data_IF_974608406666
#
_entry.id   IF_974608406666
#
_cell.length_a   1.000
_cell.length_b   1.000
_cell.length_c   1.000
_cell.angle_alpha   90.00
_cell.angle_beta   90.00
_cell.angle_gamma   90.00
#
_symmetry.space_group_name_H-M   'P 1'
#
loop_
_entity.id
_entity.type
_entity.pdbx_description
1 polymer ?
#
# COMPACT_ATOMS: atom_id res chain seq x y z
N UNK A 1 1.92 -15.76 11.53
CA UNK A 1 2.27 -14.90 10.84
C UNK A 1 1.64 -15.61 9.45
N UNK A 2 1.46 -15.01 7.74
CA UNK A 2 1.09 -15.47 7.20
C UNK A 2 2.01 -14.53 5.66
N UNK A 3 2.54 -15.09 4.85
CA UNK A 3 3.89 -14.91 4.10
C UNK A 3 3.56 -15.18 2.74
N UNK A 4 3.27 -15.66 2.07
CA UNK A 4 2.78 -16.28 1.01
C UNK A 4 2.07 -15.59 0.03
N UNK A 5 1.79 -14.54 0.51
CA UNK A 5 0.88 -13.72 -0.63
C UNK A 5 1.86 -12.99 -1.80
N UNK A 6 0.81 -13.06 -3.20
CA UNK A 6 2.18 -12.28 -4.22
C UNK A 6 1.88 -10.55 -3.53
N UNK A 7 2.82 -9.63 -3.73
CA UNK A 7 3.49 -8.51 -3.79
C UNK A 7 3.73 -7.84 -4.81
N UNK A 8 3.01 -6.51 -5.12
CA UNK A 8 3.87 -5.66 -5.84
C UNK A 8 4.05 -4.27 -5.52
N UNK A 9 5.09 -3.63 -6.28
CA UNK A 9 5.06 -2.18 -6.33
C UNK A 9 4.21 -1.67 -6.90
N UNK A 10 3.10 -0.62 -6.59
CA UNK A 10 2.66 -0.19 -7.28
C UNK A 10 3.10 1.97 -7.45
N UNK A 11 2.95 1.92 -8.72
CA UNK A 11 2.83 3.75 -8.78
C UNK A 11 1.74 4.49 -8.34
N UNK A 12 2.29 4.92 -7.46
CA UNK A 12 0.65 5.52 -6.67
C UNK A 12 0.63 6.73 -7.04
N UNK A 13 2.04 7.64 -7.19
CA UNK A 13 2.19 8.85 -7.62
C UNK A 13 0.95 9.39 -9.26
N UNK A 14 1.34 8.31 -10.12
CA UNK A 14 1.03 8.46 -11.52
C UNK A 14 -0.13 7.57 -11.70
N UNK A 15 -0.29 6.75 -10.95
CA UNK A 15 -1.57 5.95 -11.52
C UNK A 15 -2.44 5.94 -9.99
N UNK A 16 -1.86 5.07 -9.19
CA UNK A 16 -2.72 5.03 -7.91
C UNK A 16 -4.11 6.03 -7.40
N UNK A 17 -3.36 7.23 -7.06
CA UNK A 17 -4.07 8.34 -6.84
C UNK A 17 -5.21 9.15 -7.53
N UNK A 18 -5.04 8.30 -8.98
CA UNK A 18 -5.76 9.29 -9.90
C UNK A 18 -6.83 8.01 -10.18
N UNK A 19 -6.55 6.75 -9.77
CA UNK A 19 -7.81 5.79 -9.63
C UNK A 19 -9.02 6.30 -8.55
N UNK A 20 -10.41 6.07 -9.46
CA UNK A 20 -11.64 6.28 -9.10
C UNK A 20 -12.04 5.58 -7.98
N UNK A 21 -11.40 4.17 -7.41
CA UNK A 21 -11.98 3.17 -6.53
C UNK A 21 -10.95 3.71 -5.64
N UNK A 22 -9.47 3.63 -5.89
CA UNK A 22 -8.59 3.48 -4.44
C UNK A 22 -7.74 4.70 -4.40
N UNK A 23 -7.67 5.64 -5.18
CA UNK A 23 -6.74 7.14 -5.07
C UNK A 23 -6.91 7.93 -3.90
N UNK A 24 -8.13 7.75 -3.10
CA UNK A 24 -8.78 8.44 -2.37
C UNK A 24 -7.88 7.60 -0.57
N UNK A 25 -7.33 6.87 -0.57
CA UNK A 25 -7.21 5.73 0.37
C UNK A 25 -6.20 6.70 1.22
N UNK A 26 -5.12 7.20 0.31
CA UNK A 26 -3.83 7.51 0.97
C UNK A 26 -4.09 9.12 0.79
N UNK A 27 -5.08 9.90 1.48
CA UNK A 27 -4.47 11.55 1.95
C UNK A 27 -3.58 11.99 2.42
N UNK A 28 -2.94 11.29 3.24
CA UNK A 28 -1.95 11.58 4.19
C UNK A 28 -0.85 11.96 4.40
N UNK A 29 -0.23 11.78 2.36
CA UNK A 29 0.48 11.84 1.87
C UNK A 29 1.07 13.10 0.39
N UNK A 30 1.77 13.69 0.64
CA UNK A 30 1.57 14.90 -0.47
C UNK A 30 2.55 14.56 -1.75
N UNK A 31 1.77 13.42 -2.42
CA UNK A 31 2.37 12.37 -3.77
C UNK A 31 3.21 13.22 -4.48
N UNK A 32 3.01 14.80 -4.40
CA UNK A 32 3.43 15.38 -6.11
C UNK A 32 4.47 15.89 -5.27
N UNK A 33 5.18 15.88 -3.96
CA UNK A 33 6.04 16.96 -3.94
C UNK A 33 7.20 16.06 -2.58
N UNK A 34 6.65 14.67 -1.81
CA UNK A 34 6.90 14.00 -0.92
C UNK A 34 7.70 12.41 -1.40
N UNK A 35 8.99 12.62 -1.62
CA UNK A 35 9.63 11.61 -2.09
C UNK A 35 9.84 10.20 -1.15
N UNK A 36 9.45 10.25 0.46
CA UNK A 36 9.88 9.95 1.37
C UNK A 36 8.97 8.41 1.59
N UNK A 37 7.99 8.22 0.83
CA UNK A 37 6.58 7.40 0.72
C UNK A 37 6.90 6.51 -0.41
N UNK A 38 6.48 5.59 -0.21
CA UNK A 38 6.09 3.96 -1.50
C UNK A 38 4.67 3.70 -1.42
N UNK A 39 4.60 2.84 -2.26
CA UNK A 39 3.34 2.01 -1.43
C UNK A 39 3.36 0.79 -2.02
N UNK A 40 2.99 -0.53 -1.53
CA UNK A 40 3.23 -1.86 -2.07
C UNK A 40 1.82 -2.44 -2.17
N UNK A 41 0.87 -3.41 -3.02
CA UNK A 41 -0.10 -3.51 -3.14
C UNK A 41 0.19 -5.02 -3.01
N UNK A 42 -0.81 -5.87 -2.43
CA UNK A 42 -0.85 -7.11 -1.92
C UNK A 42 -2.49 -7.58 -2.56
N UNK A 43 -2.39 -9.00 -3.33
CA UNK A 43 -3.52 -9.67 -3.42
C UNK A 43 -3.77 -10.84 -3.17
N UNK A 44 -5.15 -10.83 -2.66
CA UNK A 44 -5.41 -12.12 -1.60
C UNK A 44 -6.90 -12.59 -2.49
N UNK A 45 -6.77 -12.16 -3.84
CA UNK A 45 -7.98 -13.03 -4.72
C UNK A 45 -8.32 -14.05 -4.85
N UNK A 46 -6.84 -14.81 -4.54
CA UNK A 46 -6.66 -16.37 -4.66
C UNK A 46 -6.89 -16.86 -3.47
N UNK A 47 -6.69 -15.95 -2.22
CA UNK A 47 -6.15 -16.66 -0.80
C UNK A 47 -7.39 -17.09 -0.27
N UNK A 48 -7.56 -18.18 0.46
CA UNK A 48 -8.37 -18.27 1.66
C UNK A 48 -7.77 -17.84 2.95
N UNK A 49 -8.84 -17.32 3.98
CA UNK A 49 -8.95 -17.11 5.10
C UNK A 49 -10.24 -17.53 5.96
N UNK A 50 -9.64 -17.86 6.96
CA UNK A 50 -10.39 -18.21 7.67
C UNK A 50 -11.50 -16.61 8.32
N UNK A 51 -11.16 -15.59 8.00
CA UNK A 51 -12.09 -14.72 8.42
C UNK A 51 -12.26 -13.75 7.12
N UNK A 52 -13.12 -12.67 7.35
CA UNK A 52 -13.75 -12.15 6.49
C UNK A 52 -12.15 -11.08 5.58
N UNK A 53 -11.86 -10.74 4.72
CA UNK A 53 -11.03 -10.62 3.66
C UNK A 53 -11.35 -9.67 2.67
N UNK A 54 -10.09 -8.82 2.46
CA UNK A 54 -10.30 -7.56 1.79
C UNK A 54 -9.71 -8.56 0.15
N UNK A 55 -9.70 -8.15 -1.00
CA UNK A 55 -9.29 -8.86 -2.13
C UNK A 55 -7.93 -8.07 -2.30
N UNK A 56 -8.03 -6.63 -2.10
CA UNK A 56 -6.75 -5.90 -2.54
C UNK A 56 -6.31 -5.26 -1.46
N UNK A 57 -4.99 -5.22 -1.23
CA UNK A 57 -4.72 -4.47 0.19
C UNK A 57 -3.66 -3.12 -0.36
N UNK A 58 -3.35 -2.28 -0.14
CA UNK A 58 -2.20 -1.30 -0.69
C UNK A 58 -1.88 -0.89 1.20
N UNK A 59 -0.43 -0.91 1.21
CA UNK A 59 0.36 -0.47 2.36
C UNK A 59 1.37 0.42 1.90
N UNK A 60 2.04 1.43 2.89
CA UNK A 60 2.78 3.00 2.69
C UNK A 60 3.76 2.27 3.59
N UNK A 61 5.35 1.95 2.49
CA UNK A 61 6.29 2.01 3.15
C UNK A 61 6.94 3.68 3.14
N UNK A 62 7.64 3.99 4.26
CA UNK A 62 8.12 5.60 4.67
C UNK A 62 10.07 5.21 4.67
N UNK A 63 10.34 6.03 4.37
CA UNK A 63 12.32 5.87 4.32
C UNK A 63 12.47 6.88 5.49
N UNK A 64 13.09 6.24 6.71
CA UNK A 64 13.77 6.74 7.82
C UNK A 64 14.38 7.59 7.41
N UNK A 65 14.80 8.83 7.41
CA UNK A 65 16.07 9.55 7.17
C UNK A 65 17.45 9.40 8.47
N UNK A 66 16.86 9.47 9.73
CA UNK A 66 17.24 9.45 10.65
C UNK A 66 17.81 8.07 10.63
N UNK A 67 17.57 6.87 10.44
CA UNK A 67 17.94 5.31 10.29
C UNK A 67 18.31 5.04 8.94
N UNK A 68 18.53 5.75 8.12
CA UNK A 68 18.89 5.85 6.60
C UNK A 68 18.10 4.30 5.69
N UNK A 69 16.97 3.97 6.19
CA UNK A 69 16.53 2.92 5.48
C UNK A 69 14.65 3.32 5.69
N UNK A 70 14.12 2.13 4.74
CA UNK A 70 12.77 1.86 4.80
C UNK A 70 12.23 1.35 5.32
N UNK A 71 11.10 1.74 6.23
CA UNK A 71 10.15 0.93 7.32
C UNK A 71 8.79 0.61 6.58
N UNK A 72 8.40 -0.23 6.67
CA UNK A 72 6.69 -0.29 7.00
C UNK A 72 6.14 0.30 7.37
N UNK A 73 4.88 1.16 7.17
CA UNK A 73 3.91 1.68 8.00
C UNK A 73 2.58 1.29 8.91
N UNK A 74 2.12 1.81 9.32
CA UNK A 74 1.18 1.32 9.61
C UNK A 74 -0.38 2.15 8.73
N UNK A 75 0.03 2.58 7.81
CA UNK A 75 -0.64 3.27 6.85
C UNK A 75 -1.39 2.10 5.66
N UNK A 76 -2.55 1.81 5.92
CA UNK A 76 -2.74 0.33 5.26
C UNK A 76 -4.59 1.10 4.43
N UNK A 77 -4.96 0.92 3.00
CA UNK A 77 -6.13 0.77 2.89
C UNK A 77 -6.35 -0.35 1.87
N UNK A 78 -7.80 -0.43 1.77
CA UNK A 78 -7.84 -1.88 0.60
C UNK A 78 -9.34 -1.84 0.12
N UNK A 79 -9.78 -3.03 -0.88
CA UNK A 79 -10.90 -3.13 -1.43
C UNK A 79 -11.81 -4.28 -1.43
N UNK A 80 -13.04 -4.22 -0.89
CA UNK A 80 -13.34 -5.83 -1.10
C UNK A 80 -13.98 -5.91 -2.71
#
# INVERSE_FOLDING_TARGET
MRNEFPYEWVDWRNKGQHDEKVGKIFKNVDWDNDLSYEVIGIDFTEATKNIETNQILFVQMHYNEKIGKWQVTGNVGGVY
#
